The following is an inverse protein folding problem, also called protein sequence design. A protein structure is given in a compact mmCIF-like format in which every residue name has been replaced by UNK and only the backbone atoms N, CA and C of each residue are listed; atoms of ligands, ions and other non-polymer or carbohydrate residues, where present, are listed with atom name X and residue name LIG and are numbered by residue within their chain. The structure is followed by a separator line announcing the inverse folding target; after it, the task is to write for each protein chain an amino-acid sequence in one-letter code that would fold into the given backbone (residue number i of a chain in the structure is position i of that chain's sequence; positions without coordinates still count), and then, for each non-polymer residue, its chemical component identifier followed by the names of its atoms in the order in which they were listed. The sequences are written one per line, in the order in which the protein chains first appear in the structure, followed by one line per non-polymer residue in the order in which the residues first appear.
data_IF_713888262016
#
_entry.id   IF_713888262016
#
_cell.length_a   1.000
_cell.length_b   1.000
_cell.length_c   1.000
_cell.angle_alpha   90.00
_cell.angle_beta   90.00
_cell.angle_gamma   90.00
#
_symmetry.space_group_name_H-M   'P 1'
#
loop_
_entity.id
_entity.type
_entity.pdbx_description
1 polymer ?
#
# COMPACT_ATOMS: atom_id res chain seq x y z
N UNK A 1 3.27 25.02 -8.33
CA UNK A 1 4.12 25.06 -6.76
C UNK A 1 4.54 23.45 -6.84
N UNK A 2 6.11 23.27 -6.77
CA UNK A 2 6.65 21.62 -6.40
C UNK A 2 6.04 21.79 -4.99
N UNK A 3 5.37 20.25 -4.74
CA UNK A 3 4.81 20.20 -3.40
C UNK A 3 5.74 18.80 -2.69
N UNK A 4 6.86 18.56 -3.34
CA UNK A 4 7.34 17.41 -2.92
C UNK A 4 8.59 16.62 -3.61
N UNK A 5 9.36 15.74 -3.46
CA UNK A 5 10.54 14.88 -3.77
C UNK A 5 10.33 13.69 -3.22
N UNK A 6 10.78 12.58 -4.11
CA UNK A 6 11.29 10.98 -4.39
C UNK A 6 12.30 11.11 -3.63
N UNK A 7 12.63 10.15 -2.76
CA UNK A 7 14.02 9.70 -1.98
C UNK A 7 13.49 7.97 -2.52
N UNK A 8 14.51 7.30 -2.88
CA UNK A 8 14.61 5.81 -3.35
C UNK A 8 15.99 5.23 -2.13
N UNK A 9 15.31 3.97 -1.72
CA UNK A 9 16.23 2.91 -1.40
C UNK A 9 16.50 1.84 -1.66
N UNK A 10 17.74 0.76 -1.89
CA UNK A 10 17.61 -0.21 -2.08
C UNK A 10 17.09 -1.41 -0.90
N UNK A 11 16.24 -2.44 -1.68
CA UNK A 11 16.01 -3.31 -0.73
C UNK A 11 17.39 -4.67 -0.97
N UNK A 12 17.51 -5.36 0.40
CA UNK A 12 18.51 -6.46 0.47
C UNK A 12 18.22 -7.16 -0.76
N UNK A 13 17.11 -7.59 -1.13
CA UNK A 13 16.37 -8.74 -2.23
C UNK A 13 15.39 -7.97 -2.68
N UNK A 14 14.71 -8.80 -3.71
CA UNK A 14 13.62 -8.51 -4.20
C UNK A 14 12.41 -9.13 -3.74
N UNK A 15 11.34 -7.94 -3.48
CA UNK A 15 10.51 -8.55 -2.32
C UNK A 15 9.81 -9.60 -2.83
N UNK A 16 9.19 -10.61 -1.69
CA UNK A 16 8.60 -12.12 -2.81
C UNK A 16 7.20 -11.74 -2.91
N UNK A 17 6.42 -10.73 -2.22
CA UNK A 17 5.08 -10.50 -2.78
C UNK A 17 5.33 -8.89 -2.38
N UNK A 18 5.55 -8.49 -3.74
CA UNK A 18 5.25 -7.17 -3.85
C UNK A 18 4.20 -6.62 -3.76
N UNK A 19 3.76 -5.16 -3.40
CA UNK A 19 2.59 -4.03 -3.37
C UNK A 19 1.88 -4.38 -4.63
N UNK A 20 0.40 -4.67 -4.83
CA UNK A 20 -0.34 -5.09 -5.79
C UNK A 20 -0.58 -6.58 -5.96
N UNK A 21 0.00 -7.41 -5.38
CA UNK A 21 -0.06 -9.08 -5.07
C UNK A 21 -1.32 -9.30 -4.57
N UNK A 22 -1.52 -10.41 -4.75
CA UNK A 22 -3.02 -11.10 -3.95
C UNK A 22 -2.48 -11.27 -2.56
N UNK A 23 -1.52 -11.89 -2.05
CA UNK A 23 -1.18 -12.04 -0.80
C UNK A 23 -1.50 -11.38 0.28
N UNK A 24 -1.10 -10.18 0.10
CA UNK A 24 -1.23 -8.99 1.09
C UNK A 24 -2.31 -8.40 1.16
N UNK A 25 -3.06 -8.18 0.07
CA UNK A 25 -4.44 -7.62 0.26
C UNK A 25 -4.48 -6.25 0.15
N UNK A 26 -3.67 -5.72 -1.09
CA UNK A 26 -3.20 -4.41 -1.41
C UNK A 26 -4.34 -4.13 -1.94
N UNK A 27 -4.39 -2.50 -1.43
CA UNK A 27 -6.22 -1.62 -1.33
C UNK A 27 -6.35 -0.70 -2.41
N UNK A 28 -4.92 0.10 -3.12
CA UNK A 28 -5.08 1.11 -3.39
C UNK A 28 -3.75 0.88 -5.24
N UNK A 29 -3.53 -0.29 -5.18
CA UNK A 29 -3.22 -0.42 -6.63
C UNK A 29 -3.46 0.42 -7.90
N UNK A 30 -3.00 0.59 -8.86
CA UNK A 30 -3.88 1.46 -9.80
C UNK A 30 -4.09 2.61 -9.58
N UNK A 31 -3.92 3.63 -8.70
CA UNK A 31 -4.42 4.61 -7.98
C UNK A 31 -4.28 5.82 -8.96
N UNK A 32 -5.69 6.84 -9.39
CA UNK A 32 -5.05 7.39 -10.66
C UNK A 32 -5.50 9.09 -9.89
N UNK A 33 -6.00 8.76 -8.71
CA UNK A 33 -6.65 9.85 -8.01
C UNK A 33 -6.43 10.19 -6.47
N UNK A 34 -7.10 11.38 -5.13
CA UNK A 34 -7.22 10.74 -4.36
C UNK A 34 -8.52 9.61 -3.79
N UNK A 35 -7.87 8.06 -3.85
CA UNK A 35 -8.77 6.94 -3.53
C UNK A 35 -9.37 7.51 -2.28
N UNK A 36 -10.83 7.23 -1.69
CA UNK A 36 -11.25 7.48 -0.26
C UNK A 36 -10.09 6.20 0.69
N UNK A 37 -10.56 6.37 1.59
CA UNK A 37 -10.16 5.19 2.52
C UNK A 37 -10.95 3.90 2.28
N UNK A 38 -9.80 2.63 2.04
CA UNK A 38 -10.90 1.39 2.25
C UNK A 38 -10.28 0.74 3.23
N UNK A 39 -10.05 1.40 4.91
CA UNK A 39 -9.67 0.52 6.11
C UNK A 39 -10.37 -0.60 6.61
N UNK A 40 -11.54 -0.16 5.89
CA UNK A 40 -12.88 -1.22 6.54
C UNK A 40 -12.62 -2.17 5.96
N UNK A 41 -12.03 -2.79 4.53
CA UNK A 41 -11.31 -4.00 3.85
C UNK A 41 -10.41 -4.55 4.92
N UNK A 42 -11.03 -6.08 5.21
CA UNK A 42 -10.31 -6.67 6.02
C UNK A 42 -9.90 -6.22 7.17
N UNK A 43 -10.78 -5.45 7.62
CA UNK A 43 -10.89 -4.75 9.33
C UNK A 43 -11.17 -5.69 10.38
N UNK A 44 -10.31 -6.27 11.41
CA UNK A 44 -11.02 -7.27 12.03
C UNK A 44 -10.23 -6.39 13.91
N UNK A 45 -10.74 -6.64 14.58
CA UNK A 45 -10.75 -6.08 16.04
C UNK A 45 -11.06 -7.40 17.02
N UNK A 46 -9.55 -7.36 17.41
CA UNK A 46 -9.72 -8.49 19.06
C UNK A 46 -10.30 -8.54 19.91
N UNK A 47 -11.45 -9.05 20.30
CA UNK A 47 -11.77 -9.07 21.62
C UNK A 47 -10.89 -9.38 22.76
N UNK A 48 -11.10 -8.34 23.65
CA UNK A 48 -9.81 -8.30 25.11
C UNK A 48 -10.77 -8.72 25.61
#
# INVERSE_FOLDING_TARGET
MKIGQICVFRLSTPAEHPYGSSIYGSRYQDQRGPTPSRSYKNFYRTEV
#
